data_IF_884964327989
#
_entry.id   IF_884964327989
#
_cell.length_a   1.000
_cell.length_b   1.000
_cell.length_c   1.000
_cell.angle_alpha   90.00
_cell.angle_beta   90.00
_cell.angle_gamma   90.00
#
_symmetry.space_group_name_H-M   'P 1'
#
loop_
_entity.id
_entity.type
_entity.pdbx_description
1 polymer ?
#
# COMPACT_ATOMS: atom_id res chain seq x y z
N UNK A 1 9.83 -9.71 -33.41
CA UNK A 1 9.96 -10.05 -31.49
C UNK A 1 8.61 -10.21 -31.77
N UNK A 2 7.94 -10.89 -30.42
CA UNK A 2 6.81 -10.52 -30.33
C UNK A 2 6.20 -8.69 -29.62
N UNK A 3 5.10 -8.03 -30.02
CA UNK A 3 4.28 -7.32 -29.45
C UNK A 3 4.79 -7.16 -27.85
N UNK A 4 4.82 -6.36 -27.32
CA UNK A 4 4.72 -6.51 -25.40
C UNK A 4 3.57 -5.54 -25.36
N UNK A 5 2.59 -5.38 -24.17
CA UNK A 5 2.07 -4.82 -23.37
C UNK A 5 2.15 -4.66 -21.95
N UNK A 6 2.86 -3.44 -21.86
CA UNK A 6 3.05 -3.11 -19.97
C UNK A 6 1.79 -2.44 -19.97
N UNK A 7 0.98 -2.42 -18.45
CA UNK A 7 0.12 -2.03 -18.08
C UNK A 7 0.76 -1.51 -16.61
N UNK A 8 0.93 -0.24 -16.22
CA UNK A 8 1.41 0.37 -15.18
C UNK A 8 0.69 0.27 -14.28
N UNK A 9 1.10 0.32 -13.12
CA UNK A 9 0.29 0.47 -12.08
C UNK A 9 0.51 1.40 -10.73
N UNK A 10 -0.12 2.23 -10.23
CA UNK A 10 0.67 3.10 -9.12
C UNK A 10 -0.62 4.47 -8.83
N UNK A 11 0.07 4.96 -7.67
CA UNK A 11 -0.99 6.45 -7.56
C UNK A 11 -0.44 7.87 -8.38
N UNK A 12 -1.30 8.52 -7.97
CA UNK A 12 -0.75 9.84 -9.29
C UNK A 12 0.89 10.02 -7.99
N UNK A 13 1.41 10.79 -9.69
CA UNK A 13 2.49 11.49 -9.22
C UNK A 13 3.96 9.93 -8.47
N UNK A 14 3.47 8.37 -8.44
CA UNK A 14 4.26 7.81 -8.31
C UNK A 14 5.32 7.38 -9.47
N UNK A 15 5.57 8.02 -10.70
CA UNK A 15 6.72 7.95 -11.23
C UNK A 15 6.41 7.01 -12.43
N UNK A 16 5.02 6.95 -12.85
CA UNK A 16 4.66 5.83 -13.92
C UNK A 16 5.25 6.58 -15.46
N UNK A 17 4.83 8.09 -15.37
CA UNK A 17 4.71 8.59 -16.63
C UNK A 17 6.42 8.52 -17.14
N UNK A 18 7.07 8.93 -16.31
CA UNK A 18 8.57 8.97 -16.27
C UNK A 18 9.14 7.35 -16.35
N UNK A 19 8.48 6.31 -16.30
CA UNK A 19 8.89 5.19 -16.44
C UNK A 19 8.57 4.86 -18.26
N UNK A 20 7.08 5.55 -18.45
CA UNK A 20 6.81 4.78 -19.55
C UNK A 20 7.42 5.62 -20.75
N UNK A 21 8.33 7.30 -20.22
CA UNK A 21 9.43 8.00 -20.98
C UNK A 21 10.70 7.41 -21.66
N UNK A 22 10.96 6.31 -20.92
CA UNK A 22 12.29 5.36 -20.93
C UNK A 22 12.16 4.39 -22.00
N UNK A 23 10.56 4.00 -22.38
CA UNK A 23 11.02 3.57 -22.84
C UNK A 23 10.25 3.57 -24.83
N UNK A 24 10.49 2.35 -25.41
CA UNK A 24 10.08 3.03 -27.21
C UNK A 24 8.59 2.32 -27.68
N UNK A 25 7.33 2.44 -27.23
CA UNK A 25 6.39 2.07 -26.67
C UNK A 25 5.08 2.93 -27.20
N UNK A 26 3.87 2.61 -27.85
CA UNK A 26 3.26 3.77 -27.89
C UNK A 26 2.41 3.70 -26.63
N UNK A 27 2.59 5.19 -26.46
CA UNK A 27 2.22 5.65 -24.71
C UNK A 27 0.55 5.76 -24.85
N UNK A 28 -0.07 5.35 -23.70
CA UNK A 28 -1.60 5.79 -24.27
C UNK A 28 -2.25 6.05 -22.56
N UNK A 29 -2.40 6.82 -22.45
CA UNK A 29 -2.98 7.97 -21.16
C UNK A 29 -4.56 8.20 -21.39
N UNK A 30 -5.25 8.09 -20.36
CA UNK A 30 -6.58 8.56 -19.93
C UNK A 30 -6.45 10.22 -19.61
N UNK A 31 -5.66 10.75 -19.23
CA UNK A 31 -5.64 12.07 -18.46
C UNK A 31 -5.71 13.03 -19.50
N UNK A 32 -4.76 12.37 -20.75
CA UNK A 32 -4.33 13.15 -21.61
C UNK A 32 -5.21 12.57 -23.08
N UNK A 33 -6.10 11.86 -23.34
CA UNK A 33 -6.50 10.91 -24.34
C UNK A 33 -8.26 11.35 -24.08
N UNK A 34 -8.38 11.10 -22.71
CA UNK A 34 -10.04 11.06 -22.55
C UNK A 34 -10.25 9.65 -22.64
N UNK A 35 -11.59 9.57 -22.14
CA UNK A 35 -12.08 7.85 -21.97
C UNK A 35 -12.21 6.99 -22.99
N UNK A 36 -12.61 7.90 -23.89
CA UNK A 36 -13.32 6.78 -25.40
C UNK A 36 -11.56 6.79 -26.18
N UNK A 37 -10.80 7.83 -26.37
CA UNK A 37 -9.58 7.73 -26.80
C UNK A 37 -8.81 7.17 -26.54
N UNK A 38 -8.39 7.22 -25.22
CA UNK A 38 -7.33 6.13 -25.23
C UNK A 38 -7.62 4.56 -24.97
N UNK A 39 -8.75 4.32 -25.15
CA UNK A 39 -9.57 2.82 -25.69
C UNK A 39 -9.10 2.75 -26.93
N UNK A 40 -9.70 3.89 -28.15
CA UNK A 40 -9.11 3.64 -29.37
C UNK A 40 -7.90 3.87 -29.57
N UNK A 41 -7.00 4.24 -29.21
CA UNK A 41 -6.08 4.39 -29.67
C UNK A 41 -5.00 2.85 -29.24
N UNK A 42 -5.41 2.66 -28.18
CA UNK A 42 -5.03 0.85 -27.82
C UNK A 42 -4.96 -0.37 -28.65
N UNK A 43 -7.05 0.03 -29.43
CA UNK A 43 -7.27 -1.01 -30.12
C UNK A 43 -6.40 -0.73 -31.56
N UNK A 44 -6.04 0.12 -31.61
CA UNK A 44 -5.70 0.56 -33.14
C UNK A 44 -3.90 0.39 -33.10
N UNK A 45 -3.56 0.36 -31.78
CA UNK A 45 -2.16 0.00 -31.42
C UNK A 45 -1.59 -1.64 -31.88
N UNK A 46 -2.77 -2.16 -30.99
CA UNK A 46 -2.93 -3.74 -31.19
C UNK A 46 -3.25 -3.92 -32.58
N UNK A 47 -4.08 -3.33 -33.49
CA UNK A 47 -4.42 -4.35 -34.60
C UNK A 47 -3.15 -3.75 -35.65
N UNK A 48 -1.88 -3.02 -35.14
CA UNK A 48 -0.60 -2.53 -35.83
C UNK A 48 0.34 -3.36 -35.07
N UNK A 49 0.14 -4.61 -34.16
CA UNK A 49 1.39 -5.05 -33.54
C UNK A 49 2.19 -4.11 -32.69
N UNK A 50 2.29 -3.09 -32.31
CA UNK A 50 2.62 -1.84 -31.51
C UNK A 50 3.28 -2.72 -30.07
N UNK A 51 4.25 -2.03 -30.00
CA UNK A 51 4.61 -2.64 -28.33
C UNK A 51 3.70 -0.96 -27.95
N UNK A 52 2.92 -1.33 -26.39
CA UNK A 52 1.94 -0.68 -25.84
C UNK A 52 2.50 -0.47 -24.69
N UNK A 53 2.59 1.00 -23.97
CA UNK A 53 2.59 1.00 -22.45
C UNK A 53 0.87 1.81 -21.97
N UNK A 54 0.35 1.84 -21.15
CA UNK A 54 -1.01 1.62 -20.61
C UNK A 54 -0.54 2.96 -19.36
N UNK A 55 -0.50 4.12 -19.28
CA UNK A 55 0.02 4.69 -18.00
C UNK A 55 -1.22 5.62 -17.51
N UNK A 56 -1.81 4.50 -16.25
CA UNK A 56 -2.99 5.19 -16.12
C UNK A 56 -2.38 4.33 -14.18
N UNK A 57 -3.78 4.95 -13.11
CA UNK A 57 -3.58 4.20 -11.90
C UNK A 57 -3.78 2.84 -12.01
N UNK A 58 -5.02 1.97 -12.73
CA UNK A 58 -5.03 0.53 -13.08
C UNK A 58 -5.20 -0.20 -11.38
N UNK A 59 -5.80 0.60 -10.58
CA UNK A 59 -5.50 0.14 -9.19
C UNK A 59 -6.28 -1.27 -8.86
N UNK A 60 -7.52 -1.80 -9.64
CA UNK A 60 -7.77 -3.04 -9.02
C UNK A 60 -7.83 -3.94 -10.34
N UNK A 61 -8.12 -5.20 -10.16
CA UNK A 61 -7.97 -6.60 -11.48
C UNK A 61 -8.84 -6.16 -11.97
N UNK A 62 -10.45 -5.49 -11.70
CA UNK A 62 -11.23 -5.18 -13.14
C UNK A 62 -10.73 -4.36 -13.74
N UNK A 63 -9.75 -2.95 -13.90
CA UNK A 63 -9.10 -1.66 -14.47
C UNK A 63 -8.15 -2.73 -15.81
N UNK A 64 -7.18 -3.49 -14.70
CA UNK A 64 -6.11 -4.28 -15.37
C UNK A 64 -6.49 -5.21 -16.41
N UNK A 65 -7.66 -5.99 -16.46
CA UNK A 65 -8.41 -6.88 -17.17
C UNK A 65 -8.44 -6.25 -18.78
N UNK A 66 -8.99 -4.68 -18.17
CA UNK A 66 -9.62 -4.32 -19.52
C UNK A 66 -8.38 -4.41 -20.75
N UNK A 67 -7.60 -4.42 -20.43
CA UNK A 67 -6.37 -4.48 -21.24
C UNK A 67 -5.95 -5.39 -21.64
N UNK A 68 -5.41 -6.19 -19.90
CA UNK A 68 -4.83 -7.78 -20.40
C UNK A 68 -5.70 -9.08 -20.88
N UNK A 69 -7.00 -8.85 -20.44
CA UNK A 69 -7.69 -9.74 -21.43
C UNK A 69 -8.72 -9.31 -22.35
N UNK A 70 -7.99 -8.87 -23.35
CA UNK A 70 -8.47 -8.50 -24.64
C UNK A 70 -8.57 -9.35 -25.30
N UNK A 71 -9.38 -10.28 -26.44
CA UNK A 71 -9.31 -10.92 -26.87
C UNK A 71 -8.19 -10.70 -28.28
N UNK A 72 -8.18 -9.22 -28.78
CA UNK A 72 -7.37 -8.47 -29.99
C UNK A 72 -6.03 -9.12 -29.68
N UNK A 73 -5.34 -9.12 -27.90
CA UNK A 73 -4.03 -9.20 -27.58
C UNK A 73 -3.48 -10.90 -28.20
N UNK A 74 -4.72 -11.53 -28.12
CA UNK A 74 -4.91 -12.82 -28.24
C UNK A 74 -4.29 -13.45 -29.76
N UNK A 75 -5.20 -12.72 -30.01
CA UNK A 75 -5.17 -13.00 -31.85
C UNK A 75 -3.68 -12.56 -32.34
N UNK A 76 -3.77 -11.34 -31.70
CA UNK A 76 -2.09 -10.78 -32.08
C UNK A 76 -0.58 -11.34 -31.45
N UNK A 77 -0.78 -12.08 -30.65
CA UNK A 77 -0.12 -13.35 -29.62
C UNK A 77 1.05 -11.98 -28.81
N UNK A 78 0.62 -11.26 -28.39
CA UNK A 78 1.13 -10.01 -27.10
C UNK A 78 1.91 -10.74 -26.11
N UNK A 79 3.26 -10.26 -25.75
CA UNK A 79 2.93 -10.95 -24.00
C UNK A 79 3.01 -9.80 -23.57
N UNK A 80 2.60 -10.13 -22.08
CA UNK A 80 1.80 -9.04 -21.31
C UNK A 80 2.25 -8.80 -19.78
N UNK A 81 3.09 -7.22 -19.19
CA UNK A 81 3.47 -7.02 -18.52
C UNK A 81 2.68 -6.48 -17.41
N UNK A 82 2.53 -6.43 -15.83
CA UNK A 82 1.97 -5.31 -15.22
C UNK A 82 3.79 -4.82 -14.73
N UNK A 83 2.90 -3.59 -14.49
CA UNK A 83 4.60 -2.80 -13.38
C UNK A 83 4.14 -1.88 -12.46
N UNK A 84 4.22 -2.59 -11.43
CA UNK A 84 3.53 -1.83 -10.28
C UNK A 84 4.74 -0.68 -9.44
N UNK A 85 4.88 0.80 -9.64
CA UNK A 85 5.28 1.49 -9.01
C UNK A 85 5.30 1.72 -7.61
N UNK A 86 5.63 1.73 -6.76
CA UNK A 86 5.59 1.97 -5.56
C UNK A 86 6.15 3.30 -4.95
N UNK A 87 5.62 4.23 -4.64
CA UNK A 87 6.18 4.83 -3.99
C UNK A 87 5.60 5.64 -2.70
N UNK A 88 5.73 6.10 -1.72
CA UNK A 88 4.93 6.78 -0.28
C UNK A 88 4.60 7.10 -0.74
N UNK A 89 2.86 7.68 0.36
CA UNK A 89 2.28 8.37 -0.17
C UNK A 89 2.23 10.26 -0.14
N UNK A 90 3.49 10.31 0.90
CA UNK A 90 3.75 11.36 1.23
C UNK A 90 4.90 11.99 0.14
N UNK A 91 5.79 11.19 -0.80
CA UNK A 91 6.30 11.74 -1.35
C UNK A 91 5.47 11.83 -2.99
N UNK A 92 4.39 11.00 -3.00
CA UNK A 92 3.49 11.21 -4.23
C UNK A 92 2.87 12.43 -4.13
N UNK A 93 2.43 12.79 -3.02
CA UNK A 93 1.80 14.08 -2.54
C UNK A 93 2.57 15.06 -2.82
N UNK A 94 3.70 15.25 -1.85
CA UNK A 94 4.44 16.37 -2.77
C UNK A 94 4.96 16.45 -4.05
N UNK A 95 5.51 15.48 -4.82
CA UNK A 95 5.57 15.70 -6.36
C UNK A 95 4.11 16.17 -7.15
N UNK A 96 3.36 15.58 -6.07
CA UNK A 96 1.91 16.04 -7.04
C UNK A 96 1.40 17.73 -7.18
N UNK A 97 1.71 18.12 -5.67
CA UNK A 97 1.75 19.21 -5.32
C UNK A 97 2.50 19.92 -6.24
N UNK A 98 3.94 19.91 -5.96
CA UNK A 98 4.70 20.81 -6.86
C UNK A 98 4.43 20.41 -8.40
N UNK A 99 3.35 19.83 -8.70
CA UNK A 99 3.01 20.07 -10.14
C UNK A 99 1.45 20.59 -10.79
N UNK A 100 1.36 20.65 -9.50
CA UNK A 100 -0.11 21.58 -9.30
C UNK A 100 0.07 22.68 -9.70
N UNK A 101 1.31 23.36 -8.84
CA UNK A 101 1.32 24.86 -8.40
C UNK A 101 1.89 25.20 -9.60
N UNK A 102 2.49 24.39 -10.52
CA UNK A 102 3.42 24.72 -11.52
C UNK A 102 2.44 25.00 -12.77
N UNK A 103 1.24 24.27 -12.60
CA UNK A 103 0.08 23.84 -13.75
C UNK A 103 0.25 22.06 -15.00
N UNK A 104 1.45 22.01 -14.60
CA UNK A 104 1.53 20.63 -15.10
C UNK A 104 0.80 19.49 -15.18
N UNK A 105 -0.58 19.20 -14.12
CA UNK A 105 -0.63 18.47 -14.28
C UNK A 105 -2.38 18.74 -15.09
N UNK A 106 -2.21 17.69 -16.07
CA UNK A 106 -3.48 17.53 -16.96
C UNK A 106 -5.06 17.99 -16.60
N UNK A 107 -5.22 17.01 -15.63
CA UNK A 107 -6.78 16.71 -14.95
C UNK A 107 -6.62 17.05 -12.94
N UNK A 108 -5.82 17.09 -12.57
CA UNK A 108 -5.60 17.23 -11.22
C UNK A 108 -5.13 18.89 -11.00
N UNK A 109 -6.12 19.77 -10.40
CA UNK A 109 -6.44 21.36 -10.25
C UNK A 109 -5.62 21.80 -9.07
N UNK A 110 -6.22 21.33 -7.66
CA UNK A 110 -6.52 21.51 -6.79
C UNK A 110 -5.58 20.41 -6.13
N UNK A 111 -4.52 20.87 -5.01
CA UNK A 111 -4.42 20.06 -3.57
C UNK A 111 -5.28 18.78 -2.91
N UNK A 112 -6.33 19.48 -2.76
CA UNK A 112 -8.14 18.44 -2.47
C UNK A 112 -8.30 17.38 -3.27
N UNK A 113 -7.63 17.48 -4.66
CA UNK A 113 -7.97 16.54 -5.57
C UNK A 113 -7.14 15.75 -5.73
N UNK A 114 -5.89 16.39 -5.94
CA UNK A 114 -4.81 15.66 -5.46
C UNK A 114 -4.73 14.32 -4.30
N UNK A 115 -4.84 15.22 -3.02
CA UNK A 115 -5.10 14.38 -1.84
C UNK A 115 -6.27 13.23 -2.06
N UNK A 116 -7.27 13.36 -2.48
CA UNK A 116 -8.83 12.93 -2.95
C UNK A 116 -8.46 11.82 -4.07
N UNK A 117 -7.36 11.90 -5.20
CA UNK A 117 -7.19 11.00 -5.87
C UNK A 117 -6.21 9.88 -5.45
N UNK A 118 -5.08 10.54 -4.74
CA UNK A 118 -3.86 9.10 -3.85
C UNK A 118 -5.44 9.09 -2.77
N UNK A 119 -5.49 9.02 -2.43
CA UNK A 119 -6.69 8.32 -1.27
C UNK A 119 -7.44 7.04 -1.70
N UNK A 120 -8.15 7.64 -3.06
CA UNK A 120 -8.78 6.75 -4.02
C UNK A 120 -8.05 5.30 -4.46
N UNK A 121 -7.55 5.89 -4.84
CA UNK A 121 -5.77 4.67 -5.10
C UNK A 121 -5.94 3.79 -4.21
N UNK A 122 -5.05 4.21 -3.04
CA UNK A 122 -4.79 3.24 -1.63
C UNK A 122 -5.82 2.44 -0.81
N UNK A 123 -7.39 3.11 -1.19
CA UNK A 123 -8.56 2.23 -0.72
C UNK A 123 -8.78 1.42 -1.43
N UNK A 124 -8.41 1.19 -3.20
CA UNK A 124 -9.24 0.60 -3.98
C UNK A 124 -8.25 -0.21 -4.57
N UNK A 125 -6.58 -0.16 -3.74
CA UNK A 125 -5.65 -0.80 -4.44
C UNK A 125 -5.62 -2.25 -4.45
N UNK A 126 -5.67 -3.16 -5.28
CA UNK A 126 -5.34 -4.36 -5.42
C UNK A 126 -4.24 -4.91 -6.17
N UNK A 127 -3.09 -5.81 -5.14
CA UNK A 127 -2.08 -6.50 -5.21
C UNK A 127 -2.34 -6.85 -6.56
N UNK A 128 -1.56 -6.98 -7.51
CA UNK A 128 -1.53 -7.53 -8.93
C UNK A 128 -1.01 -8.94 -8.59
N UNK A 129 -1.36 -10.58 -9.01
CA UNK A 129 -1.09 -11.94 -8.96
C UNK A 129 -0.68 -12.07 -10.13
N UNK A 130 0.58 -12.98 -9.92
CA UNK A 130 1.48 -13.62 -10.89
C UNK A 130 0.35 -14.23 -12.29
N UNK A 131 -0.78 -14.69 -11.97
CA UNK A 131 -1.98 -15.03 -13.08
C UNK A 131 -2.42 -13.98 -13.70
N UNK A 132 -2.46 -12.70 -13.80
CA UNK A 132 -3.06 -11.51 -14.26
C UNK A 132 -2.52 -11.69 -15.63
N UNK A 133 -0.97 -11.50 -15.67
CA UNK A 133 0.01 -11.07 -17.15
C UNK A 133 1.40 -12.39 -17.18
N UNK A 134 1.59 -12.46 -18.21
CA UNK A 134 3.24 -13.08 -18.41
C UNK A 134 3.98 -12.96 -17.54
N UNK A 135 4.13 -11.28 -17.24
CA UNK A 135 4.85 -11.15 -16.12
C UNK A 135 4.56 -9.72 -15.01
N UNK A 136 4.94 -9.95 -13.76
CA UNK A 136 4.45 -9.31 -12.62
C UNK A 136 5.84 -8.56 -11.99
N UNK A 137 6.10 -7.07 -12.46
CA UNK A 137 7.31 -6.43 -12.07
C UNK A 137 6.75 -5.62 -10.75
N UNK A 138 7.48 -5.36 -9.81
CA UNK A 138 7.19 -4.53 -8.51
C UNK A 138 8.59 -3.38 -8.52
N UNK A 139 8.12 -2.61 -8.79
CA UNK A 139 9.14 -1.75 -8.63
C UNK A 139 9.69 -0.78 -7.69
N UNK A 140 10.36 -0.42 -6.49
CA UNK A 140 10.59 0.81 -5.49
C UNK A 140 11.65 1.49 -5.80
N UNK A 141 11.83 2.56 -4.81
CA UNK A 141 12.55 3.70 -5.36
C UNK A 141 13.92 3.20 -5.10
N UNK A 142 14.80 3.35 -5.90
CA UNK A 142 16.42 3.26 -5.70
C UNK A 142 17.14 4.08 -4.46
N UNK A 143 17.12 3.73 -3.35
CA UNK A 143 17.49 4.24 -2.56
C UNK A 143 19.33 3.45 -2.65
N UNK A 144 20.07 4.58 -1.73
CA UNK A 144 21.74 4.42 -1.86
C UNK A 144 22.07 3.50 -0.57
N UNK A 145 21.09 3.91 0.14
CA UNK A 145 20.86 2.79 1.64
C UNK A 145 19.40 2.66 2.15
N UNK A 146 19.12 1.44 2.28
CA UNK A 146 17.98 1.39 3.20
C UNK A 146 18.19 0.91 4.94
N UNK A 147 18.01 1.58 5.39
CA UNK A 147 18.46 1.25 7.10
C UNK A 147 17.36 0.13 7.23
N UNK A 148 17.64 -1.21 8.31
CA UNK A 148 17.04 -1.62 8.80
C UNK A 148 15.86 -1.68 9.56
N UNK A 149 14.69 -2.45 9.49
CA UNK A 149 13.80 -2.02 10.17
C UNK A 149 13.06 -2.62 10.75
N UNK A 150 12.26 -2.90 12.22
CA UNK A 150 11.41 -3.26 12.97
C UNK A 150 10.19 -3.18 13.11
N UNK A 151 9.20 -3.81 12.65
CA UNK A 151 8.11 -3.66 12.25
C UNK A 151 7.14 -4.10 14.22
N UNK A 152 6.49 -3.26 14.37
CA UNK A 152 5.78 -3.82 15.93
C UNK A 152 3.66 -3.26 15.43
N UNK A 153 3.57 -4.79 15.75
CA UNK A 153 1.81 -4.53 15.70
C UNK A 153 1.31 -3.07 17.22
N UNK A 154 0.14 -3.19 17.05
CA UNK A 154 -0.15 -2.53 18.60
C UNK A 154 -1.20 -3.53 19.23
N UNK A 155 -2.18 -3.52 18.89
CA UNK A 155 -3.40 -4.34 19.29
C UNK A 155 -3.28 -5.64 19.98
N UNK A 156 -2.98 -6.19 21.01
CA UNK A 156 -2.31 -7.52 21.09
C UNK A 156 -1.01 -7.85 21.31
N UNK A 157 -0.35 -6.81 20.46
CA UNK A 157 1.16 -7.18 20.65
C UNK A 157 1.79 -6.10 21.48
N UNK A 158 2.00 -4.94 21.74
CA UNK A 158 2.54 -3.77 22.45
C UNK A 158 1.68 -3.42 23.35
N UNK A 159 0.07 -2.99 22.18
CA UNK A 159 -1.26 -2.87 23.70
C UNK A 159 -1.64 -4.44 23.74
N UNK A 160 -1.61 -4.25 25.56
CA UNK A 160 -2.87 -5.61 26.10
C UNK A 160 -4.21 -4.84 25.76
N UNK A 161 -4.88 -5.29 25.05
CA UNK A 161 -6.59 -4.92 24.95
C UNK A 161 -7.64 -5.63 25.57
N UNK A 162 -6.98 -6.94 26.66
CA UNK A 162 -7.65 -7.76 26.96
C UNK A 162 -9.17 -6.49 27.65
N UNK A 163 -9.34 -5.63 28.37
CA UNK A 163 -10.51 -5.21 28.55
C UNK A 163 -11.47 -4.80 27.68
N UNK A 164 -11.38 -4.82 26.39
CA UNK A 164 -12.61 -4.29 25.18
C UNK A 164 -12.52 -5.70 24.18
N UNK A 165 -11.62 -6.24 24.62
CA UNK A 165 -12.00 -8.05 23.77
C UNK A 165 -13.05 -8.39 23.07
N UNK A 166 -13.94 -7.85 25.12
CA UNK A 166 -15.58 -8.33 24.53
C UNK A 166 -16.29 -7.94 23.54
N UNK A 167 -16.11 -6.85 23.08
CA UNK A 167 -16.83 -6.23 21.80
C UNK A 167 -16.37 -6.97 21.00
N UNK A 168 -15.29 -7.82 20.34
CA UNK A 168 -14.98 -8.57 19.42
C UNK A 168 -15.01 -9.80 19.27
N UNK A 169 -14.95 -10.63 20.60
CA UNK A 169 -15.11 -11.86 20.91
C UNK A 169 -16.35 -12.87 21.23
N UNK A 170 -17.53 -11.83 21.06
CA UNK A 170 -18.95 -12.10 21.05
C UNK A 170 -19.65 -13.36 20.41
N UNK A 171 -20.03 -13.67 20.25
CA UNK A 171 -20.83 -15.17 19.65
C UNK A 171 -22.27 -13.67 18.66
N UNK A 172 -21.76 -13.54 17.38
CA UNK A 172 -22.39 -12.33 16.91
C UNK A 172 -21.82 -11.31 16.36
N UNK A 173 -22.52 -10.35 15.79
CA UNK A 173 -22.17 -9.14 14.96
C UNK A 173 -20.79 -8.83 16.26
N UNK A 174 -19.17 -8.57 15.87
CA UNK A 174 -18.41 -7.74 15.97
C UNK A 174 -18.62 -6.37 15.83
N UNK A 175 -18.54 -6.05 17.55
CA UNK A 175 -18.66 -4.18 17.62
C UNK A 175 -17.52 -3.40 17.32
N UNK A 176 -17.18 -3.29 16.48
CA UNK A 176 -15.65 -2.69 15.94
C UNK A 176 -15.70 -1.43 16.50
N UNK A 177 -16.81 -0.89 16.34
CA UNK A 177 -17.24 0.76 16.66
C UNK A 177 -16.56 1.13 18.02
N UNK A 178 -17.32 0.16 19.43
CA UNK A 178 -16.93 -0.02 20.01
C UNK A 178 -15.33 0.09 20.85
N UNK A 179 -15.60 -1.07 20.12
CA UNK A 179 -13.83 -1.61 20.24
C UNK A 179 -12.96 -0.31 20.01
N UNK A 180 -12.95 0.08 18.80
CA UNK A 180 -12.09 1.24 18.51
C UNK A 180 -12.34 2.94 18.75
N UNK A 181 -13.44 2.92 20.09
CA UNK A 181 -13.53 4.02 20.56
C UNK A 181 -12.28 4.69 21.78
N UNK A 182 -11.98 6.06 21.06
CA UNK A 182 -10.79 6.70 21.94
C UNK A 182 -10.59 6.00 23.26
N UNK A 183 -11.70 6.73 23.94
CA UNK A 183 -11.56 6.22 25.46
C UNK A 183 -10.91 4.90 25.91
N UNK A 184 -11.54 3.90 25.15
CA UNK A 184 -11.23 2.37 25.71
C UNK A 184 -10.20 2.40 24.57
N UNK A 185 -9.47 2.91 23.75
CA UNK A 185 -7.78 2.72 22.94
C UNK A 185 -7.07 3.30 24.20
N UNK A 186 -7.29 4.55 24.91
CA UNK A 186 -6.50 5.75 25.74
C UNK A 186 -6.04 4.20 27.43
N UNK A 187 -7.27 3.62 27.44
CA UNK A 187 -7.24 2.46 28.48
C UNK A 187 -6.49 1.61 27.88
N UNK A 188 -6.09 1.48 27.15
CA UNK A 188 -5.10 0.03 27.07
C UNK A 188 -3.70 -0.30 27.19
N UNK A 189 -3.57 -1.37 28.27
CA UNK A 189 -2.32 -1.81 28.95
C UNK A 189 -0.98 -2.12 28.25
N UNK A 190 0.00 -1.51 29.05
CA UNK A 190 1.22 -1.89 27.95
C UNK A 190 1.89 -3.45 28.71
N UNK A 191 2.11 -4.08 27.30
CA UNK A 191 2.75 -5.02 27.42
C UNK A 191 4.25 -4.45 27.72
N UNK A 192 4.60 -4.57 28.70
CA UNK A 192 6.47 -4.35 28.85
C UNK A 192 7.55 -4.72 28.27
N UNK A 193 7.00 -6.11 28.39
CA UNK A 193 8.15 -6.92 28.01
C UNK A 193 8.26 -6.76 26.07
N UNK A 194 7.10 -6.47 25.28
CA UNK A 194 7.29 -6.16 24.19
C UNK A 194 8.13 -4.65 24.09
N UNK A 195 7.75 -4.14 24.38
CA UNK A 195 8.58 -2.37 24.64
C UNK A 195 10.03 -2.45 24.99
N UNK A 196 10.16 -3.74 25.81
CA UNK A 196 11.49 -3.34 26.30
C UNK A 196 12.28 -4.41 25.48
N UNK A 197 11.83 -5.12 24.06
CA UNK A 197 12.18 -5.59 23.35
C UNK A 197 12.84 -5.10 22.20
N UNK A 198 11.83 -3.72 21.97
CA UNK A 198 11.52 -2.57 20.69
C UNK A 198 12.63 -1.91 21.47
N UNK A 199 12.97 -1.56 22.49
CA UNK A 199 13.72 -0.25 23.36
C UNK A 199 14.91 -0.77 22.68
N UNK A 200 15.46 -2.18 22.99
CA UNK A 200 16.78 -3.14 22.87
C UNK A 200 17.08 -2.74 21.09
N UNK A 201 16.46 -2.79 20.65
CA UNK A 201 16.88 -3.02 18.95
C UNK A 201 17.04 -1.92 18.47
N UNK A 202 16.27 -0.53 19.42
CA UNK A 202 16.32 0.68 18.49
C UNK A 202 17.73 1.01 18.08
N UNK A 203 18.87 0.84 19.08
CA UNK A 203 20.15 1.23 18.65
C UNK A 203 20.71 0.82 17.33
N UNK A 204 20.02 -0.27 16.16
CA UNK A 204 20.84 -0.73 15.18
C UNK A 204 19.53 -1.16 14.50
N UNK A 205 17.83 -0.67 14.84
CA UNK A 205 17.12 -0.71 14.00
C UNK A 205 15.73 0.45 13.25
N UNK A 206 15.45 1.04 12.74
CA UNK A 206 14.14 1.81 12.64
C UNK A 206 12.79 0.90 13.18
N UNK A 207 12.36 2.19 13.93
CA UNK A 207 10.93 0.77 14.77
C UNK A 207 10.06 1.79 14.23
N UNK A 208 8.73 0.61 13.51
CA UNK A 208 8.34 0.75 12.54
C UNK A 208 6.94 0.62 13.55
N UNK A 209 6.00 1.26 14.14
CA UNK A 209 4.25 0.97 14.57
C UNK A 209 3.55 0.39 13.43
N UNK A 210 3.17 -0.83 13.47
CA UNK A 210 1.83 -1.05 11.86
C UNK A 210 0.93 -1.66 12.55
N UNK A 211 -0.03 -0.63 12.34
CA UNK A 211 -1.71 -1.22 13.21
C UNK A 211 -2.34 -1.10 11.99
N UNK A 212 -3.45 -1.98 12.50
CA UNK A 212 -4.45 -2.18 12.09
C UNK A 212 -6.01 -0.70 12.53
N UNK A 213 -5.84 -0.22 13.43
CA UNK A 213 -6.43 0.83 13.91
C UNK A 213 -6.66 2.18 13.14
N UNK A 214 -7.58 2.64 12.75
CA UNK A 214 -8.05 3.49 11.70
C UNK A 214 -7.36 4.69 12.11
N UNK A 215 -7.09 5.85 11.30
CA UNK A 215 -6.00 6.70 11.38
C UNK A 215 -6.67 7.63 11.81
N UNK A 216 -7.73 7.72 11.97
CA UNK A 216 -8.25 8.78 13.05
C UNK A 216 -8.07 8.61 14.59
N UNK A 217 -7.99 7.76 14.65
CA UNK A 217 -7.10 7.07 16.10
C UNK A 217 -5.75 7.41 16.30
N UNK A 218 -5.11 8.23 15.37
CA UNK A 218 -3.83 8.46 15.24
C UNK A 218 -3.53 9.74 16.87
N UNK A 219 -4.27 10.49 16.61
CA UNK A 219 -3.87 11.45 17.96
C UNK A 219 -3.88 10.22 19.35
N UNK A 220 -4.72 9.83 19.39
CA UNK A 220 -5.35 9.18 20.64
C UNK A 220 -4.01 7.92 20.39
N UNK A 221 -3.55 7.31 19.50
CA UNK A 221 -2.33 6.56 19.58
C UNK A 221 -1.26 6.88 19.87
N UNK A 222 -0.75 7.82 19.65
CA UNK A 222 0.36 8.86 20.02
C UNK A 222 0.83 9.16 20.72
N UNK A 223 -0.64 9.84 21.82
CA UNK A 223 -0.92 10.42 23.27
C UNK A 223 -0.26 8.99 24.01
N UNK A 224 -1.13 7.66 24.01
CA UNK A 224 -0.91 6.67 24.38
C UNK A 224 0.20 6.24 24.47
N UNK A 225 1.48 5.99 22.68
CA UNK A 225 2.58 5.47 23.07
C UNK A 225 3.42 6.93 23.55
N UNK A 226 3.56 7.73 23.96
CA UNK A 226 4.03 9.10 24.53
C UNK A 226 3.91 8.45 25.92
N UNK A 227 2.87 8.40 26.71
CA UNK A 227 2.59 8.18 27.61
C UNK A 227 3.12 7.03 28.60
N UNK A 228 3.28 5.76 27.74
CA UNK A 228 3.79 4.35 27.89
C UNK A 228 5.29 4.70 27.44
N UNK A 229 6.01 6.03 26.83
CA UNK A 229 7.18 6.04 26.80
C UNK A 229 7.67 5.18 25.54
N UNK A 230 6.89 5.18 25.05
CA UNK A 230 7.16 3.92 23.58
C UNK A 230 7.56 4.65 22.69
N UNK A 231 9.55 4.31 22.23
CA UNK A 231 10.21 5.03 21.23
C UNK A 231 10.17 4.36 19.99
N UNK A 232 9.40 4.94 19.36
CA UNK A 232 9.21 4.63 17.83
C UNK A 232 9.89 5.73 16.78
N UNK A 233 9.72 5.09 15.58
CA UNK A 233 10.37 6.29 14.55
C UNK A 233 9.26 6.63 13.28
N UNK A 234 8.18 5.87 13.19
CA UNK A 234 7.07 5.89 12.28
C UNK A 234 6.29 4.86 12.50
N UNK A 235 5.17 5.87 12.66
CA UNK A 235 3.62 4.99 13.09
C UNK A 235 2.49 5.28 11.77
N UNK A 236 2.10 3.86 10.96
CA UNK A 236 1.52 4.00 9.92
C UNK A 236 -0.06 2.73 10.45
N UNK A 237 -0.90 3.76 10.08
CA UNK A 237 -2.62 2.73 10.31
C UNK A 237 -3.11 2.81 9.16
N UNK A 238 -4.42 2.08 9.14
CA UNK A 238 -4.94 2.02 8.39
C UNK A 238 -5.80 3.24 8.32
N UNK A 239 -5.84 3.38 6.51
CA UNK A 239 -6.81 4.60 6.09
C UNK A 239 -8.38 4.73 7.25
N UNK A 240 -8.92 5.63 7.17
CA UNK A 240 -10.05 5.74 8.41
C UNK A 240 -11.25 4.75 7.46
N UNK A 241 -11.27 4.67 6.18
CA UNK A 241 -12.84 4.29 5.73
C UNK A 241 -12.19 3.07 4.89
N UNK A 242 -11.04 2.26 5.37
CA UNK A 242 -10.75 1.32 4.81
C UNK A 242 -11.19 -0.06 5.71
N UNK A 243 -11.92 -0.88 5.45
CA UNK A 243 -12.76 -1.82 5.70
C UNK A 243 -12.40 -3.48 5.58
N UNK A 244 -11.36 -3.25 4.79
CA UNK A 244 -10.05 -4.66 4.28
C UNK A 244 -9.70 -5.25 5.41
N UNK A 245 -9.32 -6.97 5.26
CA UNK A 245 -8.82 -7.09 6.44
C UNK A 245 -7.56 -7.06 6.36
N UNK A 246 -6.68 -6.95 7.77
CA UNK A 246 -5.65 -6.36 8.74
C UNK A 246 -4.23 -6.76 7.76
N UNK A 247 -4.40 -8.07 7.13
CA UNK A 247 -3.45 -8.79 6.45
C UNK A 247 -3.40 -7.77 5.01
N UNK A 248 -4.45 -7.50 4.29
CA UNK A 248 -3.96 -6.20 3.10
C UNK A 248 -3.87 -5.17 3.47
N UNK A 249 -4.24 -4.59 4.61
CA UNK A 249 -3.86 -3.08 5.16
C UNK A 249 -2.70 -3.05 5.18
N UNK A 250 -2.33 -4.31 5.82
CA UNK A 250 -0.47 -3.93 6.16
C UNK A 250 0.42 -4.64 5.33
N UNK A 251 0.18 -5.18 4.39
CA UNK A 251 0.93 -5.55 3.20
C UNK A 251 1.01 -4.05 2.29
N UNK A 252 -0.37 -3.25 1.96
CA UNK A 252 -0.30 -2.13 1.35
C UNK A 252 0.91 -1.44 2.45
N UNK A 253 0.53 -0.98 3.42
CA UNK A 253 2.06 -0.41 4.22
C UNK A 253 3.07 -0.70 4.30
N UNK A 254 3.11 -2.36 3.97
CA UNK A 254 4.39 -3.12 3.66
C UNK A 254 5.17 -2.27 2.44
N UNK A 255 4.37 -2.57 1.25
CA UNK A 255 4.74 -2.20 -0.24
C UNK A 255 5.05 -0.72 -0.43
N UNK A 256 3.94 0.42 -0.16
CA UNK A 256 3.95 1.63 -0.13
C UNK A 256 4.68 2.40 1.25
N UNK A 257 4.97 2.09 1.98
CA UNK A 257 5.74 3.30 2.99
C UNK A 257 6.58 2.49 3.93
N UNK A 258 6.63 1.26 3.82
CA UNK A 258 8.01 0.56 4.91
C UNK A 258 9.19 0.41 3.44
N UNK A 259 8.58 -0.76 2.49
CA UNK A 259 9.79 -0.95 1.69
C UNK A 259 10.56 -0.01 0.56
N UNK A 260 9.61 1.15 0.43
CA UNK A 260 9.58 2.50 -0.26
C UNK A 260 10.93 3.17 0.48
N UNK A 261 11.32 3.18 1.92
CA UNK A 261 12.21 3.67 2.75
C UNK A 261 13.06 3.03 3.05
N UNK A 262 13.03 1.45 4.00
CA UNK A 262 14.36 0.66 4.80
C UNK A 262 13.63 -0.70 3.99
N UNK A 263 14.35 -1.54 4.58
CA UNK A 263 14.65 -3.07 4.91
C UNK A 263 13.67 -3.80 5.98
N UNK A 264 12.67 -4.42 6.10
CA UNK A 264 12.40 -4.58 7.14
C UNK A 264 12.98 -6.44 7.27
N UNK A 265 13.38 -6.20 8.88
CA UNK A 265 13.91 -7.40 8.78
C UNK A 265 13.14 -8.39 10.43
N UNK A 266 12.78 -7.70 11.11
CA UNK A 266 11.56 -8.50 11.87
C UNK A 266 10.29 -7.88 11.91
N UNK A 267 9.48 -8.78 12.16
CA UNK A 267 8.09 -8.05 12.53
C UNK A 267 7.52 -8.76 14.00
N UNK A 268 6.99 -8.13 14.68
CA UNK A 268 6.28 -8.78 16.00
C UNK A 268 4.65 -8.58 16.22
N UNK A 269 4.27 -9.60 16.06
CA UNK A 269 2.54 -9.17 15.63
C UNK A 269 1.92 -10.19 16.60
N UNK A 270 0.63 -10.66 16.53
CA UNK A 270 0.08 -11.17 17.70
C UNK A 270 -0.97 -11.90 16.66
N UNK A 271 -1.35 -11.95 15.09
CA UNK A 271 -2.50 -12.21 14.37
C UNK A 271 -1.91 -13.19 13.35
N UNK A 272 -2.43 -14.58 13.18
CA UNK A 272 -2.05 -15.36 12.68
C UNK A 272 -1.75 -15.10 11.36
N UNK A 273 -3.01 -14.48 10.75
CA UNK A 273 -3.29 -13.67 9.05
C UNK A 273 -1.78 -12.59 8.67
N UNK A 274 -1.71 -11.87 9.49
CA UNK A 274 -0.57 -11.21 9.58
C UNK A 274 1.15 -11.38 9.42
N UNK A 275 1.03 -12.42 10.89
CA UNK A 275 2.39 -13.08 10.99
C UNK A 275 2.66 -14.29 9.55
N UNK A 276 1.48 -15.10 8.90
CA UNK A 276 1.67 -15.57 7.49
C UNK A 276 1.59 -14.83 6.20
N UNK A 277 1.64 -13.28 6.21
CA UNK A 277 1.73 -12.26 5.35
C UNK A 277 3.06 -11.76 5.41
N UNK A 278 3.41 -11.60 7.07
CA UNK A 278 5.45 -11.33 7.35
C UNK A 278 5.65 -12.60 6.23
N UNK A 279 5.67 -13.62 6.99
CA UNK A 279 6.54 -14.64 6.30
C UNK A 279 6.84 -15.22 5.29
N UNK A 280 4.79 -14.55 4.32
CA UNK A 280 5.30 -15.04 3.00
C UNK A 280 6.27 -13.86 2.00
N UNK A 281 6.46 -13.02 2.65
CA UNK A 281 6.84 -11.64 2.32
C UNK A 281 8.59 -11.63 3.08
N UNK A 282 9.15 -12.71 2.71
CA UNK A 282 10.27 -13.15 3.78
C UNK A 282 10.61 -12.22 4.82
N UNK A 283 9.81 -11.54 5.72
CA UNK A 283 10.19 -11.38 6.83
C UNK A 283 10.28 -12.37 8.01
N UNK A 284 11.23 -11.94 8.74
CA UNK A 284 11.35 -13.25 9.73
C UNK A 284 9.79 -12.38 10.96
N UNK A 285 9.04 -13.17 11.65
CA UNK A 285 7.77 -13.02 12.44
C UNK A 285 7.90 -13.92 13.67
N UNK A 286 8.10 -13.18 14.59
CA UNK A 286 7.77 -13.31 16.29
C UNK A 286 6.31 -13.13 16.43
N UNK A 287 5.77 -14.02 16.54
CA UNK A 287 3.94 -14.47 16.94
C UNK A 287 4.21 -14.55 18.58
N UNK A 288 4.01 -13.29 19.26
CA UNK A 288 3.76 -12.97 20.59
C UNK A 288 2.46 -13.30 21.14
N UNK A 289 1.56 -13.60 20.57
CA UNK A 289 0.18 -14.52 21.09
C UNK A 289 -0.62 -14.71 20.19
N UNK A 290 -2.04 -15.74 20.44
CA UNK A 290 -2.85 -15.95 19.56
C UNK A 290 -4.06 -14.97 19.61
N UNK A 291 -3.74 -13.95 18.76
CA UNK A 291 -4.51 -12.73 17.89
C UNK A 291 -6.00 -13.64 17.34
N UNK A 292 -6.74 -14.21 17.95
CA UNK A 292 -7.94 -14.66 17.58
C UNK A 292 -9.16 -13.98 17.73
N UNK A 293 -9.46 -12.27 16.88
CA UNK A 293 -10.32 -11.35 17.48
C UNK A 293 -10.79 -10.57 16.39
#
# INVERSE_FOLDING_TARGET
>A
MKPELIVLVGPPASGKSTYAANLTHVYINQDTQGKEGHLNHFYTAVKHCQNIVIDRMNFDKKQRAKYLQSEALKEHGYTTKIVVLHESKETCIKRGLDRVQNGDHPTIKTEEDLRRAIGFFFSHYERPTDDEADTVEFVYPKQTMKLNAVICDLDGTLCNIDHRLHFVRQDGKKDWKNFMLPQNVEQDGLNKWCRDIVHGLRSNYIIVMCSGRPDTLKPTTKEWLEKHKVMHDHLFMRPRDDHRKDDIIKEIILDFEILTRMTPVLAIDDRQQVVDLWRKRGITALQCSKGDF
#
